data_IF_807221988370
#
_entry.id   IF_807221988370
#
_cell.length_a   1.000
_cell.length_b   1.000
_cell.length_c   1.000
_cell.angle_alpha   90.00
_cell.angle_beta   90.00
_cell.angle_gamma   90.00
#
_symmetry.space_group_name_H-M   'P 1'
#
loop_
_entity.id
_entity.type
_entity.pdbx_description
1 polymer ?
#
# COMPACT_ATOMS: atom_id res chain seq x y z
N UNK A 1 -54.36 58.73 38.75
CA UNK A 1 -53.26 58.02 38.53
C UNK A 1 -52.63 58.21 37.31
N UNK A 2 -51.88 59.31 36.48
CA UNK A 2 -51.53 59.83 35.66
C UNK A 2 -51.41 58.61 33.97
N UNK A 3 -51.67 59.19 32.69
CA UNK A 3 -51.53 57.93 32.03
C UNK A 3 -50.16 57.28 31.71
N UNK A 4 -48.86 58.20 32.09
CA UNK A 4 -47.37 57.95 32.07
C UNK A 4 -47.64 56.61 33.18
N UNK A 5 -48.19 56.39 34.00
CA UNK A 5 -48.05 55.03 35.27
C UNK A 5 -48.68 54.01 34.94
N UNK A 6 -49.69 54.27 34.34
CA UNK A 6 -50.06 53.24 33.55
C UNK A 6 -49.55 52.36 31.94
N UNK A 7 -49.11 53.33 31.74
CA UNK A 7 -48.26 53.17 29.99
C UNK A 7 -46.71 52.09 30.91
N UNK A 8 -46.24 52.54 32.25
CA UNK A 8 -45.08 52.05 32.69
C UNK A 8 -45.84 50.54 33.14
N UNK A 9 -46.75 50.34 33.73
CA UNK A 9 -47.27 49.02 34.31
C UNK A 9 -47.73 48.16 32.95
N UNK A 10 -48.50 48.71 31.98
CA UNK A 10 -48.16 48.11 30.64
C UNK A 10 -46.92 46.85 30.63
N UNK A 11 -45.97 47.93 30.55
CA UNK A 11 -44.49 47.71 29.74
C UNK A 11 -44.11 46.45 30.59
N UNK A 12 -44.01 46.82 32.07
CA UNK A 12 -43.27 45.67 32.72
C UNK A 12 -44.25 44.24 32.59
N UNK A 13 -45.77 44.50 32.65
CA UNK A 13 -46.48 42.92 32.19
C UNK A 13 -46.07 42.42 31.45
N UNK A 14 -45.99 43.16 30.01
CA UNK A 14 -45.58 42.55 28.81
C UNK A 14 -44.37 41.88 28.54
N UNK A 15 -43.21 42.88 29.55
CA UNK A 15 -42.23 42.14 29.67
C UNK A 15 -42.00 40.95 30.36
N UNK A 16 -42.91 40.66 31.40
CA UNK A 16 -43.26 39.57 32.25
C UNK A 16 -43.68 38.28 31.21
N UNK A 17 -44.99 38.83 30.58
CA UNK A 17 -45.26 37.78 29.63
C UNK A 17 -44.56 37.01 28.67
N UNK A 18 -43.60 38.19 27.89
CA UNK A 18 -43.13 38.16 26.61
C UNK A 18 -41.82 36.95 27.46
N UNK A 19 -41.09 37.35 28.25
CA UNK A 19 -40.16 35.85 28.82
C UNK A 19 -40.46 35.04 29.40
N UNK A 20 -42.06 34.48 29.84
CA UNK A 20 -42.94 33.29 29.94
C UNK A 20 -43.20 32.79 28.42
N UNK A 21 -43.64 33.96 27.48
CA UNK A 21 -43.43 33.11 26.69
C UNK A 21 -42.45 32.48 25.34
N UNK A 22 -40.89 33.01 25.87
CA UNK A 22 -39.75 32.31 24.99
C UNK A 22 -39.57 31.26 26.44
N UNK A 23 -39.52 31.32 27.39
CA UNK A 23 -39.53 29.74 28.31
C UNK A 23 -40.37 28.97 28.08
N UNK A 24 -41.79 29.14 27.89
CA UNK A 24 -42.44 27.55 27.46
C UNK A 24 -42.01 27.40 26.14
N UNK A 25 -41.74 28.29 25.08
CA UNK A 25 -41.34 28.16 24.13
C UNK A 25 -39.75 27.01 23.94
N UNK A 26 -39.00 27.14 24.71
CA UNK A 26 -37.55 26.53 25.44
C UNK A 26 -38.13 25.31 25.33
N UNK A 27 -38.80 25.07 26.45
CA UNK A 27 -39.46 24.02 27.14
C UNK A 27 -39.96 22.77 26.26
N UNK A 28 -40.93 23.43 25.11
CA UNK A 28 -40.88 23.00 24.36
C UNK A 28 -40.24 22.02 23.40
N UNK A 29 -39.20 23.41 23.04
CA UNK A 29 -38.27 23.08 21.67
C UNK A 29 -37.11 21.76 22.42
N UNK A 30 -37.02 21.71 23.67
CA UNK A 30 -35.63 20.85 24.62
C UNK A 30 -36.74 19.42 24.70
N UNK A 31 -37.86 19.39 24.70
CA UNK A 31 -38.29 18.09 24.66
C UNK A 31 -38.17 17.20 23.30
N UNK A 32 -37.92 18.30 21.95
CA UNK A 32 -37.84 17.57 21.24
C UNK A 32 -36.68 17.11 20.71
N UNK A 33 -35.61 17.42 21.58
CA UNK A 33 -34.01 17.05 21.01
C UNK A 33 -33.69 15.52 21.49
N UNK A 34 -34.06 15.14 22.53
CA UNK A 34 -34.31 13.71 23.12
C UNK A 34 -34.56 12.48 21.61
N UNK A 35 -36.09 12.97 20.89
CA UNK A 35 -36.12 12.20 20.01
C UNK A 35 -35.47 11.74 18.80
N UNK A 36 -34.72 13.24 18.25
CA UNK A 36 -33.63 13.52 17.67
C UNK A 36 -32.49 12.35 18.14
N UNK A 37 -32.08 12.79 18.95
CA UNK A 37 -30.53 11.72 19.84
C UNK A 37 -31.42 10.86 19.64
N UNK A 38 -32.37 9.96 19.82
CA UNK A 38 -32.71 8.32 19.45
C UNK A 38 -33.03 8.14 18.01
N UNK A 39 -32.93 8.88 17.13
CA UNK A 39 -32.89 8.34 15.67
C UNK A 39 -31.65 8.68 15.19
N UNK A 40 -30.76 9.82 15.46
CA UNK A 40 -29.43 9.52 15.31
C UNK A 40 -29.02 8.66 15.70
N UNK A 41 -29.25 7.75 17.06
CA UNK A 41 -28.44 6.72 17.93
C UNK A 41 -28.71 5.14 16.34
N UNK A 42 -30.35 5.20 16.31
CA UNK A 42 -30.43 4.21 15.40
C UNK A 42 -29.81 4.32 14.03
N UNK A 43 -29.88 5.27 13.33
CA UNK A 43 -28.68 5.60 12.63
C UNK A 43 -27.17 5.14 12.57
N UNK A 44 -26.95 4.94 13.70
CA UNK A 44 -25.54 4.98 14.33
C UNK A 44 -25.46 3.44 14.07
N UNK A 45 -25.98 2.75 14.98
CA UNK A 45 -26.63 1.29 14.89
C UNK A 45 -26.65 0.97 13.59
N UNK A 46 -27.09 1.49 12.98
CA UNK A 46 -27.16 0.74 11.81
C UNK A 46 -26.00 1.07 10.25
N UNK A 47 -25.52 2.11 10.65
CA UNK A 47 -23.75 2.75 9.70
C UNK A 47 -22.92 1.36 10.66
N UNK A 48 -22.88 1.09 11.62
CA UNK A 48 -21.98 0.24 12.13
C UNK A 48 -22.39 -1.48 12.11
N UNK A 49 -23.67 -1.72 11.95
CA UNK A 49 -23.71 -3.01 11.39
C UNK A 49 -23.30 -3.08 9.57
N UNK A 50 -23.50 -1.75 8.84
CA UNK A 50 -22.90 -2.21 7.10
C UNK A 50 -21.78 -1.94 7.62
N UNK A 51 -20.84 -1.12 8.23
CA UNK A 51 -19.55 -1.01 8.85
C UNK A 51 -18.99 -2.15 8.68
N UNK A 52 -19.24 -3.20 9.90
CA UNK A 52 -18.94 -4.33 10.13
C UNK A 52 -19.03 -5.43 8.95
N UNK A 53 -19.89 -5.40 8.62
CA UNK A 53 -20.42 -5.92 7.11
C UNK A 53 -19.37 -5.89 6.42
N UNK A 54 -19.26 -4.68 5.53
CA UNK A 54 -18.48 -3.95 5.19
C UNK A 54 -16.61 -4.75 5.18
N UNK A 55 -16.27 -4.57 6.45
CA UNK A 55 -14.87 -4.46 7.04
C UNK A 55 -14.92 -6.15 7.17
N UNK A 56 -15.68 -6.79 7.06
CA UNK A 56 -15.98 -8.17 7.33
C UNK A 56 -15.43 -9.04 5.96
N UNK A 57 -16.16 -8.54 5.09
CA UNK A 57 -16.32 -8.64 3.58
C UNK A 57 -14.74 -8.20 2.72
N UNK A 58 -14.08 -7.35 3.46
CA UNK A 58 -12.92 -6.66 2.57
C UNK A 58 -11.92 -7.45 3.47
N UNK A 59 -11.82 -8.07 4.79
CA UNK A 59 -11.23 -9.00 5.50
C UNK A 59 -10.67 -10.37 4.85
N UNK A 60 -12.53 -10.97 4.39
CA UNK A 60 -12.46 -12.32 3.51
C UNK A 60 -11.76 -11.94 2.24
N UNK A 61 -12.05 -11.03 1.59
CA UNK A 61 -11.15 -11.02 0.23
C UNK A 61 -9.69 -10.75 0.15
N UNK A 62 -9.37 -9.82 1.34
CA UNK A 62 -8.03 -10.16 1.99
C UNK A 62 -7.00 -11.39 2.32
N UNK A 63 -8.15 -11.97 2.76
CA UNK A 63 -7.88 -13.55 2.72
C UNK A 63 -7.70 -14.45 2.16
N UNK A 64 -8.25 -14.18 1.33
CA UNK A 64 -8.06 -15.24 -0.47
C UNK A 64 -7.37 -14.58 -0.83
N UNK A 65 -6.94 -13.37 -1.11
CA UNK A 65 -6.18 -12.73 -2.14
C UNK A 65 -4.56 -12.79 -1.40
N UNK A 66 -4.41 -13.31 -0.08
CA UNK A 66 -3.32 -13.57 0.43
C UNK A 66 -3.26 -14.82 0.48
N UNK A 67 -4.05 -15.92 0.24
CA UNK A 67 -4.49 -17.56 -0.15
C UNK A 67 -3.63 -17.57 -1.54
N UNK A 68 -4.18 -17.08 -2.45
CA UNK A 68 -3.58 -16.86 -3.99
C UNK A 68 -2.33 -16.75 -4.27
N UNK A 69 -1.67 -15.73 -3.11
CA UNK A 69 -0.25 -15.18 -3.13
C UNK A 69 0.55 -16.19 -2.65
N UNK A 70 0.33 -17.08 -1.49
CA UNK A 70 0.93 -17.58 -1.22
C UNK A 70 1.01 -18.95 -1.86
N UNK A 71 0.00 -19.23 -2.61
CA UNK A 71 -0.16 -20.14 -3.78
C UNK A 71 0.95 -19.96 -4.71
N UNK A 72 1.08 -18.96 -5.44
CA UNK A 72 2.00 -18.11 -6.20
C UNK A 72 3.22 -18.46 -5.80
N UNK A 73 3.25 -18.07 -4.54
CA UNK A 73 4.78 -18.32 -4.26
C UNK A 73 5.56 -19.60 -4.42
N UNK A 74 4.27 -20.74 -4.12
CA UNK A 74 4.82 -21.49 -4.28
C UNK A 74 4.92 -22.54 -5.31
N UNK A 75 4.24 -22.01 -6.12
CA UNK A 75 4.54 -22.11 -7.80
C UNK A 75 6.04 -21.98 -8.44
N UNK A 76 6.13 -20.41 -7.91
CA UNK A 76 7.24 -20.49 -8.34
C UNK A 76 8.41 -20.75 -7.54
N UNK A 77 8.09 -21.49 -6.42
CA UNK A 77 9.30 -22.09 -5.62
C UNK A 77 9.34 -23.52 -6.41
N UNK A 78 7.87 -24.14 -6.94
CA UNK A 78 8.45 -25.14 -7.36
C UNK A 78 8.80 -25.21 -9.17
N UNK A 79 8.33 -23.98 -9.63
CA UNK A 79 9.46 -23.88 -11.22
C UNK A 79 10.45 -23.89 -11.09
N UNK A 80 11.17 -23.43 -10.21
CA UNK A 80 12.41 -22.54 -9.55
C UNK A 80 12.82 -23.73 -9.26
N UNK A 81 12.51 -24.83 -8.69
CA UNK A 81 13.43 -26.14 -8.18
C UNK A 81 13.23 -26.74 -9.66
N UNK A 82 12.24 -26.63 -10.14
CA UNK A 82 12.03 -27.51 -11.81
C UNK A 82 13.66 -26.86 -12.54
N UNK A 83 13.64 -25.79 -12.58
CA UNK A 83 14.35 -25.38 -13.21
C UNK A 83 16.10 -25.38 -13.25
N UNK A 84 16.47 -25.44 -12.12
CA UNK A 84 17.48 -26.16 -11.17
C UNK A 84 18.21 -27.28 -11.68
N UNK A 85 16.68 -27.92 -11.59
CA UNK A 85 17.40 -29.48 -11.63
C UNK A 85 17.40 -29.81 -13.56
N UNK A 86 16.93 -29.72 -14.28
CA UNK A 86 16.78 -29.05 -15.72
C UNK A 86 18.33 -28.58 -15.71
N UNK A 87 18.67 -27.36 -15.19
CA UNK A 87 20.22 -26.87 -15.56
C UNK A 87 20.96 -27.83 -15.19
N UNK A 88 20.97 -28.49 -14.09
CA UNK A 88 21.89 -29.36 -13.83
C UNK A 88 21.98 -30.82 -14.06
N UNK A 89 20.94 -31.53 -15.39
CA UNK A 89 20.74 -32.23 -15.55
C UNK A 89 21.44 -31.87 -17.23
N UNK A 90 21.53 -30.51 -17.36
CA UNK A 90 22.14 -30.24 -19.13
C UNK A 90 23.53 -30.31 -18.75
N UNK A 91 24.05 -29.43 -17.63
CA UNK A 91 24.89 -29.82 -17.10
C UNK A 91 25.65 -31.19 -17.18
N UNK A 92 25.36 -31.90 -16.56
CA UNK A 92 26.26 -33.28 -16.24
C UNK A 92 25.89 -33.90 -17.58
N UNK A 93 25.03 -33.47 -18.79
CA UNK A 93 25.19 -33.74 -19.94
C UNK A 93 25.98 -33.76 -20.77
N UNK A 94 26.48 -32.10 -20.56
CA UNK A 94 27.32 -31.32 -21.26
C UNK A 94 28.21 -32.35 -20.59
N UNK A 95 28.69 -32.56 -19.34
CA UNK A 95 29.87 -33.22 -19.12
C UNK A 95 30.26 -34.60 -19.59
N UNK A 96 29.24 -35.05 -19.33
CA UNK A 96 29.41 -36.27 -20.48
C UNK A 96 29.69 -36.28 -21.36
N UNK A 97 28.80 -35.53 -22.71
CA UNK A 97 29.24 -35.14 -23.82
C UNK A 97 30.97 -34.35 -23.96
N UNK A 98 31.11 -33.76 -22.90
CA UNK A 98 32.72 -33.25 -23.34
C UNK A 98 34.05 -34.29 -22.78
N UNK A 99 33.27 -35.34 -21.76
CA UNK A 99 34.41 -36.58 -21.59
C UNK A 99 33.92 -37.60 -22.70
N UNK A 100 33.05 -37.38 -24.05
CA UNK A 100 33.39 -38.15 -25.07
C UNK A 100 34.03 -38.13 -26.08
N UNK A 101 34.61 -36.59 -26.24
CA UNK A 101 35.13 -35.79 -27.14
C UNK A 101 37.02 -35.80 -26.72
N UNK A 102 37.14 -36.10 -25.73
CA UNK A 102 38.93 -35.73 -25.61
C UNK A 102 39.16 -36.87 -24.48
N UNK A 103 40.30 -37.54 -25.24
CA UNK A 103 41.87 -38.04 -24.90
C UNK A 103 41.91 -38.70 -26.19
N UNK A 104 43.57 -38.30 -26.88
CA UNK A 104 44.54 -38.42 -25.64
C UNK A 104 45.61 -37.40 -26.65
N UNK A 105 46.01 -36.50 -25.63
CA UNK A 105 47.67 -35.83 -26.04
C UNK A 105 47.86 -35.36 -25.17
N UNK A 106 49.14 -35.93 -24.05
CA UNK A 106 49.91 -35.03 -23.49
C UNK A 106 50.36 -33.86 -23.21
N UNK A 107 49.94 -33.40 -21.85
CA UNK A 107 51.80 -33.09 -21.44
C UNK A 107 51.56 -32.69 -20.03
N UNK A 108 52.24 -32.78 -19.11
CA UNK A 108 52.48 -32.78 -17.45
C UNK A 108 52.68 -31.24 -17.66
N UNK A 109 52.69 -30.66 -16.67
CA UNK A 109 53.43 -30.35 -15.27
C UNK A 109 52.49 -29.77 -13.66
N UNK A 110 53.20 -29.64 -12.72
CA UNK A 110 52.62 -29.47 -11.58
C UNK A 110 52.77 -28.27 -11.13
N UNK A 111 52.10 -27.17 -10.43
CA UNK A 111 52.54 -26.78 -8.75
C UNK A 111 51.09 -25.99 -8.46
N UNK A 112 51.43 -26.32 -6.87
CA UNK A 112 50.73 -26.19 -5.58
C UNK A 112 50.09 -24.50 -4.97
N UNK A 113 48.64 -24.75 -4.26
CA UNK A 113 48.05 -23.73 -3.81
C UNK A 113 48.92 -22.73 -2.40
N UNK A 114 48.00 -22.59 -2.02
CA UNK A 114 47.05 -21.43 -2.08
C UNK A 114 46.91 -19.85 -1.35
N UNK A 115 45.77 -19.33 -1.96
CA UNK A 115 45.71 -17.88 -1.22
C UNK A 115 43.84 -17.36 -1.75
N UNK A 116 43.09 -17.37 -0.60
CA UNK A 116 41.79 -16.30 -0.23
C UNK A 116 41.47 -15.20 -1.31
N UNK A 117 40.00 -15.52 -1.82
CA UNK A 117 39.08 -14.78 -2.26
C UNK A 117 38.99 -13.12 -1.90
N UNK A 118 38.17 -12.33 -2.78
CA UNK A 118 36.71 -12.90 -3.62
C UNK A 118 37.29 -12.46 -5.21
N UNK A 119 36.46 -13.17 -5.89
CA UNK A 119 35.74 -13.21 -7.23
C UNK A 119 34.64 -12.40 -6.96
N UNK A 120 34.59 -11.32 -7.49
CA UNK A 120 33.40 -9.88 -7.49
C UNK A 120 32.16 -10.69 -8.72
N UNK A 121 31.10 -11.33 -7.92
CA UNK A 121 30.03 -11.88 -7.88
C UNK A 121 29.29 -10.92 -8.64
N UNK A 122 29.07 -11.03 -10.08
CA UNK A 122 28.24 -10.33 -11.10
C UNK A 122 27.04 -10.42 -10.46
N UNK A 123 26.30 -9.41 -10.04
CA UNK A 123 24.82 -9.41 -9.50
C UNK A 123 23.90 -8.81 -10.36
N UNK A 124 23.31 -9.91 -10.89
CA UNK A 124 21.72 -9.44 -11.79
C UNK A 124 21.71 -7.87 -11.06
N UNK A 125 21.19 -7.56 -12.25
CA UNK A 125 21.24 -6.00 -11.81
C UNK A 125 19.08 -6.14 -11.79
N UNK A 126 18.21 -5.44 -10.87
CA UNK A 126 17.17 -5.68 -10.54
C UNK A 126 16.61 -4.28 -11.67
N UNK A 127 15.28 -4.90 -11.77
CA UNK A 127 14.82 -4.18 -12.76
C UNK A 127 14.62 -2.98 -12.13
N UNK A 128 14.87 -2.57 -10.94
CA UNK A 128 14.39 -0.77 -10.54
C UNK A 128 16.02 -0.68 -10.76
N UNK A 129 17.39 -0.92 -10.56
CA UNK A 129 18.27 -0.70 -10.84
C UNK A 129 18.57 -0.22 -12.34
N UNK A 130 17.87 -1.00 -13.35
CA UNK A 130 17.97 -0.90 -14.76
C UNK A 130 17.16 0.79 -14.95
N UNK A 131 15.78 0.40 -14.21
CA UNK A 131 15.32 2.13 -14.38
C UNK A 131 16.11 3.09 -13.89
N UNK A 132 17.02 3.14 -12.55
CA UNK A 132 17.41 3.92 -12.36
C UNK A 132 18.92 4.63 -13.01
N UNK A 133 19.36 3.29 -13.74
CA UNK A 133 20.41 3.49 -14.86
C UNK A 133 19.54 4.22 -15.95
N UNK A 134 19.10 3.89 -16.52
CA UNK A 134 17.97 4.81 -17.61
C UNK A 134 17.45 6.28 -17.32
N UNK A 135 17.01 6.56 -16.23
CA UNK A 135 17.11 7.78 -15.26
C UNK A 135 18.58 8.84 -15.10
N UNK A 136 19.43 8.12 -14.93
CA UNK A 136 20.77 8.78 -14.64
C UNK A 136 21.35 9.28 -16.39
N UNK A 137 20.46 8.55 -17.18
CA UNK A 137 21.40 8.45 -18.57
C UNK A 137 20.41 10.01 -19.15
N UNK A 138 19.23 10.34 -18.57
CA UNK A 138 18.74 11.07 -18.89
C UNK A 138 17.12 11.15 -19.57
N UNK A 139 17.19 9.40 -19.60
CA UNK A 139 15.57 8.92 -20.51
C UNK A 139 14.30 9.60 -19.61
N UNK A 140 13.50 9.92 -20.46
CA UNK A 140 12.29 10.33 -19.87
C UNK A 140 11.25 9.70 -19.43
N UNK A 141 10.61 9.78 -18.15
CA UNK A 141 9.97 8.89 -17.38
C UNK A 141 8.69 7.98 -17.99
N UNK A 142 8.29 8.82 -19.26
CA UNK A 142 6.94 8.27 -20.11
C UNK A 142 8.07 6.86 -20.72
N UNK A 143 9.44 6.75 -21.08
CA UNK A 143 9.72 6.28 -22.27
C UNK A 143 10.58 5.08 -21.62
N UNK A 144 10.52 5.20 -20.02
CA UNK A 144 10.90 4.08 -19.31
C UNK A 144 9.95 3.34 -18.59
N UNK A 145 8.60 3.91 -18.95
CA UNK A 145 7.34 3.36 -18.39
C UNK A 145 7.05 2.71 -19.71
N UNK A 146 7.42 2.90 -20.74
CA UNK A 146 6.69 2.16 -22.19
C UNK A 146 7.98 0.92 -22.70
N UNK A 147 9.08 1.15 -22.30
CA UNK A 147 10.18 0.10 -22.10
C UNK A 147 10.06 -0.93 -21.27
N UNK A 148 9.45 -1.10 -20.25
CA UNK A 148 9.45 -1.89 -19.15
C UNK A 148 7.97 -2.20 -18.69
N UNK A 149 7.21 -1.70 -19.25
CA UNK A 149 5.67 -1.84 -19.58
C UNK A 149 5.26 -1.33 -18.12
N UNK A 150 5.56 -0.96 -17.44
CA UNK A 150 5.56 -0.11 -15.88
C UNK A 150 4.00 1.21 -16.00
N UNK A 151 4.06 1.71 -14.91
CA UNK A 151 2.86 2.55 -14.88
C UNK A 151 3.78 3.72 -14.48
N UNK A 152 3.12 4.90 -15.37
CA UNK A 152 3.89 6.06 -15.53
C UNK A 152 4.46 6.64 -13.61
N UNK A 153 2.98 5.96 -13.20
CA UNK A 153 3.15 6.47 -11.43
C UNK A 153 4.08 5.40 -10.72
N UNK A 154 4.60 4.58 -10.91
CA UNK A 154 5.55 3.31 -10.66
C UNK A 154 6.89 3.60 -10.78
N UNK A 155 7.62 4.05 -11.65
CA UNK A 155 9.00 4.61 -12.55
C UNK A 155 8.88 5.81 -11.88
N UNK A 156 8.24 7.03 -11.57
CA UNK A 156 7.80 8.45 -10.85
C UNK A 156 8.66 7.49 -9.27
N UNK A 157 7.94 6.80 -8.35
CA UNK A 157 7.63 6.44 -7.47
C UNK A 157 9.16 5.65 -6.90
N UNK A 158 9.55 4.38 -8.43
CA UNK A 158 10.75 4.23 -7.72
C UNK A 158 11.80 4.90 -8.11
N UNK A 159 11.97 6.34 -8.74
CA UNK A 159 13.01 7.29 -9.02
C UNK A 159 12.81 8.24 -8.20
N UNK A 160 12.13 8.99 -6.85
CA UNK A 160 11.61 9.52 -5.69
C UNK A 160 12.13 8.42 -4.53
N UNK A 161 11.53 7.35 -4.63
CA UNK A 161 12.87 6.24 -3.56
C UNK A 161 13.65 6.72 -3.42
N UNK A 162 14.55 6.24 -4.83
CA UNK A 162 15.93 5.82 -5.02
C UNK A 162 16.75 7.64 -4.57
N UNK A 163 15.48 8.59 -5.18
CA UNK A 163 16.45 10.13 -4.14
C UNK A 163 16.28 10.07 -3.24
N UNK A 164 15.46 9.63 -2.44
CA UNK A 164 15.38 9.61 -1.19
C UNK A 164 16.06 8.67 -0.27
N UNK A 165 16.61 7.75 -1.27
CA UNK A 165 17.68 6.99 -0.07
C UNK A 165 18.72 7.36 -0.29
N UNK A 166 18.92 7.94 -1.63
CA UNK A 166 20.92 8.45 -1.54
C UNK A 166 21.23 9.80 -1.14
N UNK A 167 19.44 10.31 -0.32
CA UNK A 167 20.21 11.66 0.48
C UNK A 167 19.66 12.61 -0.04
N UNK A 168 18.78 12.64 -1.04
CA UNK A 168 18.46 14.56 -1.66
C UNK A 168 17.38 14.95 -0.58
N UNK A 169 17.69 16.42 -0.32
CA UNK A 169 16.62 17.27 0.06
C UNK A 169 15.49 17.59 -0.81
N UNK A 170 14.41 17.88 -0.41
CA UNK A 170 13.32 18.76 -1.53
C UNK A 170 14.01 19.36 -1.95
#
# INVERSE_FOLDING_TARGET
MNLIEWLILFSTISSVSFAWGIYLLNVFSSKNQPEKLKEDEERLIQLMGRVKTFVDSKLDVLDKKMEEVNNLITEINDLYSKVLLDLSTIENKKEKVNKEIETPHTEKEITKQPNTEPVKAQKEKTLEEKIIDLYNVGTDEAEIAKRFGIGIGEVRLIIDLFVRSKGGKL
#
